data_IF_114128126475
#
_entry.id   IF_114128126475
#
_cell.length_a   1.000
_cell.length_b   1.000
_cell.length_c   1.000
_cell.angle_alpha   90.00
_cell.angle_beta   90.00
_cell.angle_gamma   90.00
#
_symmetry.space_group_name_H-M   'P 1'
#
loop_
_entity.id
_entity.type
_entity.pdbx_description
1 polymer ?
#
# COMPACT_ATOMS: atom_id res chain seq x y z
N UNK A 1 19.27 0.77 -1.05
CA UNK A 1 18.17 0.25 -0.93
C UNK A 1 16.65 0.86 -1.06
N UNK A 2 15.63 0.08 -1.48
CA UNK A 2 14.98 0.43 -2.29
C UNK A 2 13.48 0.13 -0.77
N UNK A 3 13.15 1.53 -0.48
CA UNK A 3 11.68 1.61 0.59
C UNK A 3 10.38 1.58 -0.01
N UNK A 4 9.90 0.40 1.28
CA UNK A 4 8.40 0.15 0.95
C UNK A 4 7.83 1.04 2.02
N UNK A 5 6.59 1.52 2.33
CA UNK A 5 5.81 2.18 3.17
C UNK A 5 4.36 1.46 3.00
N UNK A 6 3.43 1.34 4.35
CA UNK A 6 2.10 1.56 4.43
C UNK A 6 2.12 2.17 5.28
N UNK A 7 0.95 3.33 4.49
CA UNK A 7 0.73 4.20 5.54
C UNK A 7 -0.85 4.16 5.72
N UNK A 8 -1.64 3.93 7.04
CA UNK A 8 -3.01 3.38 7.34
C UNK A 8 -4.02 4.30 7.03
N UNK A 9 -4.89 4.59 6.45
CA UNK A 9 -5.88 5.70 6.23
C UNK A 9 -5.95 6.35 7.33
N UNK A 10 -6.25 5.58 8.57
CA UNK A 10 -6.23 6.10 9.53
C UNK A 10 -5.31 5.53 10.76
N UNK A 11 -4.31 6.45 10.80
CA UNK A 11 -2.93 6.02 11.70
C UNK A 11 -3.45 5.71 13.06
N UNK A 12 -4.63 6.60 14.00
CA UNK A 12 -4.39 6.15 15.23
C UNK A 12 -5.59 5.15 15.41
N UNK A 13 -5.20 4.64 14.25
CA UNK A 13 -6.53 2.46 14.60
C UNK A 13 -5.13 1.89 15.24
N UNK A 14 -4.09 2.20 14.62
CA UNK A 14 -2.86 1.41 14.45
C UNK A 14 -1.65 1.54 15.32
N UNK A 15 -2.09 2.40 15.13
CA UNK A 15 -0.31 4.07 16.35
C UNK A 15 -0.49 4.08 17.18
N UNK A 16 -2.33 3.94 17.68
CA UNK A 16 -3.02 4.89 18.99
C UNK A 16 -2.76 6.37 18.28
N UNK A 17 -3.39 7.00 19.31
CA UNK A 17 -3.11 8.86 19.84
C UNK A 17 -1.87 9.13 20.00
N UNK A 18 -1.70 9.68 19.60
CA UNK A 18 -0.38 10.61 20.09
C UNK A 18 -0.27 10.85 21.17
N UNK A 19 0.29 10.43 22.27
CA UNK A 19 0.40 11.30 23.42
C UNK A 19 1.76 12.12 23.29
N UNK A 20 2.28 13.51 24.14
CA UNK A 20 2.50 14.43 23.58
C UNK A 20 4.38 14.05 23.26
N UNK A 21 4.07 14.39 21.82
CA UNK A 21 5.59 14.20 21.44
C UNK A 21 6.33 12.93 21.16
N UNK A 22 5.12 12.02 21.21
CA UNK A 22 5.47 10.45 21.17
C UNK A 22 5.22 10.32 19.96
N UNK A 23 5.82 8.91 18.78
CA UNK A 23 5.60 9.08 18.00
C UNK A 23 4.22 7.92 17.10
N UNK A 24 3.69 7.68 18.25
CA UNK A 24 2.04 6.68 18.42
C UNK A 24 2.76 5.29 18.46
N UNK A 25 4.24 5.17 19.05
CA UNK A 25 4.75 3.72 17.86
C UNK A 25 4.76 3.27 16.81
N UNK A 26 4.71 4.39 15.94
CA UNK A 26 5.50 4.40 14.54
C UNK A 26 7.31 4.37 14.77
N UNK A 27 7.51 3.50 14.12
CA UNK A 27 9.31 2.76 14.06
C UNK A 27 10.11 4.29 13.18
N UNK A 28 9.39 4.80 11.91
CA UNK A 28 9.67 5.74 11.50
C UNK A 28 9.91 6.85 11.99
N UNK A 29 11.50 7.16 11.61
CA UNK A 29 11.36 8.87 12.57
C UNK A 29 10.89 9.95 11.24
N UNK A 30 10.36 10.82 12.24
CA UNK A 30 10.28 11.97 11.22
C UNK A 30 11.27 12.82 11.01
N UNK A 31 12.34 12.39 11.02
CA UNK A 31 13.79 12.92 9.95
C UNK A 31 14.05 12.06 8.82
N UNK A 32 13.08 11.44 8.50
CA UNK A 32 13.10 10.87 7.19
C UNK A 32 11.79 11.51 6.53
N UNK A 33 11.13 12.28 6.87
CA UNK A 33 9.73 12.74 6.31
C UNK A 33 10.07 13.96 5.62
N UNK A 34 11.94 14.13 6.06
CA UNK A 34 12.38 15.90 5.34
C UNK A 34 12.90 15.46 3.83
N UNK A 35 13.13 14.03 3.87
CA UNK A 35 13.03 13.79 1.70
C UNK A 35 11.94 14.69 1.38
N UNK A 36 12.13 14.98 0.39
CA UNK A 36 11.10 15.20 -0.63
C UNK A 36 10.34 14.17 -1.41
N UNK A 37 10.77 12.90 -1.42
CA UNK A 37 9.78 11.68 -1.35
C UNK A 37 8.85 11.70 0.04
N UNK A 38 8.91 12.22 0.90
CA UNK A 38 7.93 11.58 1.86
C UNK A 38 7.21 12.80 2.64
N UNK A 39 7.28 13.65 1.96
CA UNK A 39 6.85 15.18 2.72
C UNK A 39 5.29 15.03 2.59
N UNK A 40 4.84 15.04 4.31
CA UNK A 40 3.64 15.34 4.35
C UNK A 40 2.82 13.54 4.61
N UNK A 41 3.95 12.94 4.57
CA UNK A 41 3.01 11.51 5.39
C UNK A 41 2.45 11.50 6.15
N UNK A 42 1.89 10.51 6.98
CA UNK A 42 1.52 10.23 7.92
C UNK A 42 2.39 9.04 8.38
N UNK A 43 2.27 8.67 9.96
CA UNK A 43 2.58 7.56 10.51
C UNK A 43 2.79 6.08 9.60
N UNK A 44 3.70 5.65 9.22
CA UNK A 44 3.99 4.44 8.52
C UNK A 44 4.18 3.19 9.16
N UNK A 45 3.76 2.06 7.90
CA UNK A 45 5.27 0.88 8.76
C UNK A 45 5.87 0.83 7.67
N UNK A 46 7.33 0.15 8.18
CA UNK A 46 7.99 -0.36 6.88
C UNK A 46 7.82 -1.65 6.82
N UNK A 47 7.94 -1.97 5.04
CA UNK A 47 7.19 -3.36 4.50
C UNK A 47 8.57 -3.79 4.01
N UNK A 48 9.08 -5.58 4.16
CA UNK A 48 10.20 -5.99 3.59
C UNK A 48 10.22 -6.49 1.98
N UNK A 49 8.51 -6.33 1.84
CA UNK A 49 8.39 -6.58 0.74
C UNK A 49 6.67 -6.74 0.29
N UNK A 50 6.33 -6.35 -0.75
CA UNK A 50 4.96 -6.01 -1.28
C UNK A 50 4.44 -7.08 -2.79
N UNK A 51 3.64 -8.15 -2.66
CA UNK A 51 3.57 -8.13 -3.89
C UNK A 51 1.71 -8.21 -4.74
N UNK A 52 1.45 -7.75 -5.79
CA UNK A 52 0.45 -8.14 -6.26
C UNK A 52 0.20 -8.86 -7.66
N UNK A 53 -0.91 -9.62 -8.01
CA UNK A 53 -1.01 -9.96 -9.28
C UNK A 53 -2.31 -9.40 -9.95
N UNK A 54 -2.52 -9.25 -11.57
CA UNK A 54 -3.56 -8.71 -11.91
C UNK A 54 -3.42 -9.82 -13.21
N UNK A 55 -4.75 -10.29 -13.82
CA UNK A 55 -4.81 -11.15 -15.34
C UNK A 55 -6.18 -10.70 -15.54
N UNK A 56 -6.15 -10.83 -16.99
CA UNK A 56 -7.81 -10.65 -17.74
C UNK A 56 -7.95 -11.95 -18.19
N UNK A 57 -8.89 -12.42 -18.04
CA UNK A 57 -9.73 -13.76 -18.80
C UNK A 57 -9.65 -13.22 -20.55
N UNK A 58 -8.98 -13.82 -20.84
CA UNK A 58 -8.93 -13.93 -22.13
C UNK A 58 -9.53 -15.56 -23.06
N UNK A 59 -10.05 -15.80 -23.52
CA UNK A 59 -10.76 -17.22 -24.41
C UNK A 59 -9.66 -17.14 -25.59
N UNK A 60 -8.73 -18.27 -25.60
CA UNK A 60 -8.25 -17.93 -27.11
C UNK A 60 -8.59 -19.55 -28.32
N UNK A 61 -9.72 -19.93 -27.22
CA UNK A 61 -10.55 -20.64 -29.00
C UNK A 61 -9.80 -19.91 -30.32
N UNK A 62 -9.35 -21.39 -31.37
CA UNK A 62 -8.76 -21.13 -32.17
C UNK A 62 -10.28 -20.99 -33.31
N UNK A 63 -11.32 -21.46 -32.86
CA UNK A 63 -12.57 -21.38 -33.47
C UNK A 63 -13.19 -20.10 -33.33
N UNK A 64 -12.67 -19.46 -32.37
CA UNK A 64 -13.12 -17.89 -32.21
C UNK A 64 -12.64 -16.75 -33.25
N UNK A 65 -13.33 -16.14 -34.30
CA UNK A 65 -12.59 -14.91 -35.54
C UNK A 65 -12.57 -13.68 -34.56
N UNK A 66 -12.30 -13.62 -33.34
CA UNK A 66 -11.71 -12.47 -32.91
C UNK A 66 -12.08 -13.00 -30.94
N UNK A 67 -10.73 -12.74 -30.23
CA UNK A 67 -10.59 -12.76 -28.93
C UNK A 67 -12.02 -12.16 -27.86
N UNK A 68 -12.62 -12.54 -26.73
CA UNK A 68 -13.28 -12.71 -25.98
C UNK A 68 -12.33 -12.59 -24.83
N UNK A 69 -12.66 -11.05 -24.24
CA UNK A 69 -12.41 -11.06 -22.61
C UNK A 69 -13.53 -11.41 -21.44
N UNK A 70 -12.83 -11.73 -20.55
CA UNK A 70 -13.98 -11.60 -19.26
C UNK A 70 -13.28 -10.74 -18.15
N UNK A 71 -14.09 -10.20 -16.95
CA UNK A 71 -13.78 -9.60 -15.94
C UNK A 71 -12.49 -9.71 -15.68
N UNK A 72 -11.36 -8.50 -15.68
CA UNK A 72 -9.84 -9.00 -14.82
C UNK A 72 -9.97 -8.47 -13.33
N UNK A 73 -9.18 -9.80 -12.82
CA UNK A 73 -8.93 -10.61 -11.45
C UNK A 73 -7.54 -9.48 -11.01
N UNK A 74 -8.12 -8.55 -10.02
CA UNK A 74 -6.75 -8.28 -9.37
C UNK A 74 -6.79 -8.87 -7.66
N UNK A 75 -5.54 -9.32 -7.32
CA UNK A 75 -5.34 -10.18 -6.30
C UNK A 75 -5.15 -8.94 -5.00
N UNK A 76 -5.56 -9.49 -4.15
CA UNK A 76 -4.97 -8.54 -2.67
C UNK A 76 -3.58 -8.26 -2.75
N UNK A 77 -3.06 -7.61 -1.74
CA UNK A 77 -1.61 -7.49 -1.73
C UNK A 77 -0.95 -8.40 -0.76
N UNK A 78 0.21 -8.93 -1.03
CA UNK A 78 0.69 -9.66 -0.08
C UNK A 78 1.99 -8.78 0.49
N UNK A 79 1.95 -8.59 1.75
CA UNK A 79 2.75 -7.71 2.26
C UNK A 79 3.66 -8.62 3.55
N UNK A 80 4.68 -8.07 3.24
CA UNK A 80 5.88 -8.75 4.61
C UNK A 80 6.10 -7.65 5.70
N UNK A 81 6.25 -7.77 6.88
CA UNK A 81 6.84 -6.42 7.92
C UNK A 81 7.65 -7.80 9.15
N UNK A 82 8.38 -7.06 9.61
CA UNK A 82 8.81 -7.73 11.12
C UNK A 82 7.64 -6.98 12.01
N UNK A 83 7.82 -7.76 13.01
CA UNK A 83 6.93 -7.89 14.04
C UNK A 83 7.56 -6.43 14.86
N UNK A 84 6.55 -5.83 15.22
CA UNK A 84 6.95 -4.57 16.14
C UNK A 84 5.69 -4.20 17.08
N UNK A 85 5.64 -3.05 17.32
CA UNK A 85 4.49 -2.72 18.27
C UNK A 85 2.64 -2.87 17.81
N UNK A 86 3.32 -1.88 16.33
CA UNK A 86 1.69 -2.14 15.68
C UNK A 86 1.04 -3.63 15.67
N UNK A 87 2.06 -5.05 15.51
CA UNK A 87 1.41 -6.33 15.03
C UNK A 87 0.55 -6.67 16.05
N UNK A 88 0.39 -6.29 16.67
CA UNK A 88 -0.59 -6.57 17.77
C UNK A 88 -2.53 -5.68 17.64
N UNK A 89 -1.80 -4.45 16.99
CA UNK A 89 -3.44 -4.17 16.39
C UNK A 89 -3.31 -4.57 15.27
N UNK A 90 -2.59 -4.75 14.04
CA UNK A 90 -3.03 -5.79 12.76
C UNK A 90 -4.25 -6.52 13.29
N UNK A 91 -4.07 -7.07 14.44
CA UNK A 91 -4.06 -8.42 14.65
C UNK A 91 -5.95 -8.76 14.96
N UNK A 92 -6.11 -7.05 16.02
CA UNK A 92 -7.43 -7.11 15.90
C UNK A 92 -8.12 -6.18 14.91
N UNK A 93 -7.86 -5.49 14.37
CA UNK A 93 -8.17 -5.50 12.98
C UNK A 93 -8.36 -6.27 11.60
N UNK A 94 -7.63 -7.42 12.28
CA UNK A 94 -7.55 -8.51 10.94
C UNK A 94 -8.83 -9.17 11.66
N UNK A 95 -9.18 -9.49 12.86
CA UNK A 95 -9.98 -10.00 13.58
C UNK A 95 -11.28 -9.75 13.64
N UNK A 96 -11.52 -8.30 13.72
CA UNK A 96 -12.44 -7.11 13.49
C UNK A 96 -12.85 -6.82 12.20
N UNK A 97 -12.29 -7.79 11.06
CA UNK A 97 -12.39 -6.87 9.50
C UNK A 97 -12.52 -5.34 9.56
N UNK A 98 -12.07 -4.61 10.32
CA UNK A 98 -11.99 -3.09 10.61
C UNK A 98 -11.24 -2.61 9.74
N UNK A 99 -11.38 -1.63 8.87
CA UNK A 99 -10.45 -1.56 7.78
C UNK A 99 -9.77 -0.48 8.29
N UNK A 100 -8.37 -0.15 7.78
CA UNK A 100 -7.44 0.96 7.88
C UNK A 100 -7.30 2.13 7.32
N UNK A 101 -8.80 2.75 6.97
CA UNK A 101 -9.14 3.78 6.72
C UNK A 101 -10.38 4.00 5.91
N UNK A 102 -11.68 4.83 6.08
CA UNK A 102 -12.83 4.66 5.63
C UNK A 102 -12.88 5.95 4.62
N UNK A 103 -13.58 5.03 3.72
CA UNK A 103 -13.99 6.33 2.73
C UNK A 103 -12.66 6.89 1.42
N UNK A 104 -12.93 7.62 0.72
CA UNK A 104 -12.26 7.89 -0.41
C UNK A 104 -11.16 9.12 0.60
N UNK A 105 -11.87 9.63 1.30
CA UNK A 105 -10.61 10.62 2.17
C UNK A 105 -9.77 10.22 3.01
N UNK A 106 -9.78 9.16 3.26
CA UNK A 106 -9.09 7.94 4.19
C UNK A 106 -8.18 7.14 3.25
N UNK A 107 -7.81 6.63 1.99
CA UNK A 107 -7.08 5.80 1.67
C UNK A 107 -5.82 5.48 2.65
N UNK A 108 -5.48 4.15 2.17
CA UNK A 108 -4.40 3.54 2.79
C UNK A 108 -3.43 3.69 1.78
N UNK A 109 -2.25 3.75 1.87
CA UNK A 109 -1.15 3.86 0.82
C UNK A 109 -0.31 3.35 0.88
N UNK A 110 0.58 2.39 -0.53
CA UNK A 110 1.81 2.03 -0.27
C UNK A 110 2.52 2.84 -1.13
N UNK A 111 3.37 3.56 -0.85
CA UNK A 111 4.90 3.88 -1.72
C UNK A 111 6.09 2.95 -1.60
N UNK A 112 6.81 3.25 -2.75
CA UNK A 112 7.77 2.11 -3.64
C UNK A 112 8.70 3.45 -3.86
N UNK A 113 9.65 3.37 -2.51
CA UNK A 113 10.66 4.16 -3.33
C UNK A 113 11.96 4.15 -3.26
N UNK A 114 13.16 4.64 -3.98
CA UNK A 114 14.14 4.01 -4.74
C UNK A 114 15.44 5.18 -4.01
N UNK A 115 16.21 4.92 -3.65
CA UNK A 115 17.24 5.75 -3.21
C UNK A 115 18.32 5.58 -4.72
N UNK A 116 18.91 6.96 -5.06
CA UNK A 116 19.26 7.42 -5.79
C UNK A 116 20.51 8.40 -5.77
N UNK A 117 21.52 8.18 -5.59
CA UNK A 117 22.45 9.11 -4.58
C UNK A 117 22.01 9.21 -3.37
N UNK A 118 22.29 10.35 -3.07
CA UNK A 118 22.00 10.92 -1.50
C UNK A 118 20.56 11.67 -1.13
N UNK A 119 19.79 11.29 -2.81
CA UNK A 119 18.39 11.29 -2.45
C UNK A 119 17.46 10.25 -2.68
N UNK A 120 16.04 10.16 -1.98
CA UNK A 120 15.46 9.10 -1.75
C UNK A 120 14.30 9.66 -2.74
N UNK A 121 13.64 8.50 -3.65
CA UNK A 121 12.56 9.29 -4.66
C UNK A 121 11.31 8.21 -4.53
N UNK A 122 10.24 8.74 -4.02
CA UNK A 122 9.42 7.87 -4.48
C UNK A 122 8.64 7.55 -5.73
N UNK A 123 8.91 6.36 -6.41
CA UNK A 123 8.16 5.81 -8.14
C UNK A 123 6.93 5.68 -7.70
N UNK A 124 6.42 5.28 -6.86
CA UNK A 124 4.42 4.88 -7.30
C UNK A 124 4.46 4.53 -5.84
N UNK A 125 3.14 5.44 -6.03
CA UNK A 125 2.56 5.06 -4.61
C UNK A 125 0.74 4.34 -5.37
N UNK A 126 0.58 4.08 -4.49
CA UNK A 126 -0.84 3.35 -4.65
C UNK A 126 -1.80 3.29 -3.10
N UNK A 127 -2.90 3.74 -3.90
CA UNK A 127 -3.57 4.17 -2.54
C UNK A 127 -4.96 3.11 -2.76
N UNK A 128 -5.23 2.74 -1.83
CA UNK A 128 -6.25 1.69 -1.98
C UNK A 128 -7.76 2.26 -0.79
N UNK A 129 -8.70 2.58 -1.45
CA UNK A 129 -10.32 2.69 -0.87
C UNK A 129 -10.67 1.46 0.00
N UNK A 130 -10.87 1.58 1.43
CA UNK A 130 -11.57 0.71 2.53
C UNK A 130 -10.72 -0.57 2.59
N UNK A 131 -9.21 -0.59 2.67
CA UNK A 131 -8.21 -1.66 3.00
C UNK A 131 -8.31 -1.89 3.96
N UNK A 132 -8.92 -3.41 4.42
CA UNK A 132 -8.60 -4.38 5.26
C UNK A 132 -7.38 -5.17 5.29
N UNK A 133 -7.91 -5.96 6.41
CA UNK A 133 -6.55 -7.01 6.16
C UNK A 133 -7.46 -8.27 6.49
N UNK A 134 -6.80 -9.01 5.27
CA UNK A 134 -7.87 -10.37 5.14
C UNK A 134 -7.44 -11.77 5.89
N UNK A 135 -6.27 -11.25 5.91
CA UNK A 135 -5.30 -12.33 6.68
C UNK A 135 -3.80 -11.88 7.60
N UNK A 136 -3.54 -12.33 8.18
CA UNK A 136 -1.97 -12.73 9.05
C UNK A 136 -1.38 -13.38 9.71
N UNK A 137 -0.24 -13.89 9.29
CA UNK A 137 0.34 -14.77 9.77
C UNK A 137 1.80 -14.88 10.08
N UNK A 138 2.22 -14.68 11.63
CA UNK A 138 3.34 -14.43 12.42
C UNK A 138 4.26 -15.91 12.51
N UNK A 139 5.32 -15.37 11.92
CA UNK A 139 6.19 -16.49 11.50
C UNK A 139 7.51 -15.94 12.39
N UNK A 140 8.64 -17.08 12.31
CA UNK A 140 9.78 -17.19 13.32
C UNK A 140 10.72 -17.91 12.55
N UNK A 141 12.29 -17.50 12.59
CA UNK A 141 13.09 -18.75 12.08
C UNK A 141 13.71 -18.39 13.90
N UNK A 142 15.23 -19.36 13.78
CA UNK A 142 15.47 -19.27 14.91
C UNK A 142 16.40 -18.25 14.95
N UNK A 143 17.02 -17.48 13.52
CA UNK A 143 18.50 -17.18 13.15
C UNK A 143 18.30 -15.85 12.59
N UNK A 144 16.77 -15.68 12.64
CA UNK A 144 16.04 -14.53 12.04
C UNK A 144 15.32 -13.51 12.95
N UNK A 145 15.28 -12.28 13.00
CA UNK A 145 13.88 -11.48 13.15
C UNK A 145 12.47 -11.90 13.03
N UNK A 146 11.98 -12.12 14.04
CA UNK A 146 10.12 -12.59 13.77
C UNK A 146 9.40 -11.66 12.50
N UNK A 147 8.76 -12.16 11.62
CA UNK A 147 8.27 -11.64 10.79
C UNK A 147 6.51 -11.65 10.48
N UNK A 148 5.93 -11.10 9.62
CA UNK A 148 4.65 -11.30 9.35
C UNK A 148 4.09 -10.84 8.20
N UNK A 149 3.93 -11.94 7.64
CA UNK A 149 3.05 -11.74 6.36
C UNK A 149 1.57 -11.49 6.35
N UNK A 150 0.58 -10.64 6.26
CA UNK A 150 -0.67 -10.07 6.04
C UNK A 150 -1.27 -10.08 4.07
N UNK A 151 -2.51 -10.16 4.14
CA UNK A 151 -2.90 -9.46 3.06
C UNK A 151 -3.82 -8.35 3.04
N UNK A 152 -3.82 -7.60 2.05
CA UNK A 152 -4.78 -6.08 2.30
C UNK A 152 -5.64 -6.58 1.11
N UNK A 153 -6.88 -6.68 1.40
CA UNK A 153 -8.38 -6.41 0.59
C UNK A 153 -8.81 -4.61 0.72
N UNK A 154 -9.10 -4.63 -0.55
CA UNK A 154 -9.68 -3.03 -0.93
C UNK A 154 -10.96 -3.52 -2.04
N UNK A 155 -11.62 -2.19 -1.98
CA UNK A 155 -12.73 -2.02 -2.62
C UNK A 155 -12.61 -1.33 -4.08
N UNK A 156 -11.64 -0.01 -4.34
CA UNK A 156 -11.01 0.64 -5.50
C UNK A 156 -9.19 0.35 -5.50
N UNK A 157 -8.64 0.74 -6.13
CA UNK A 157 -7.36 1.12 -6.48
C UNK A 157 -6.81 2.25 -7.42
N UNK A 158 -6.30 3.36 -6.87
CA UNK A 158 -5.57 3.75 -7.83
C UNK A 158 -3.54 3.59 -7.45
N UNK A 159 -3.11 3.69 -8.95
CA UNK A 159 -2.12 3.97 -9.23
C UNK A 159 -1.07 4.85 -9.75
N UNK A 160 -0.16 5.58 -8.66
CA UNK A 160 -0.14 6.85 -9.50
C UNK A 160 1.60 6.95 -9.62
N UNK A 161 2.10 6.87 -10.87
CA UNK A 161 3.37 6.85 -11.03
C UNK A 161 3.70 8.35 -11.01
N UNK A 162 5.18 8.74 -10.09
CA UNK A 162 6.28 9.65 -10.17
C UNK A 162 7.27 9.77 -11.49
N UNK A 163 7.00 10.54 -12.14
CA UNK A 163 8.09 10.88 -12.99
C UNK A 163 9.29 11.54 -12.38
N UNK A 164 10.18 11.29 -12.50
CA UNK A 164 11.17 12.01 -11.81
C UNK A 164 11.94 12.94 -13.71
N UNK A 165 12.48 14.45 -13.39
CA UNK A 165 13.01 15.14 -14.12
C UNK A 165 14.86 14.43 -13.33
N UNK A 166 15.36 15.43 -14.63
CA UNK A 166 16.71 15.05 -14.55
C UNK A 166 17.57 15.78 -13.79
N UNK A 167 16.88 16.78 -12.96
CA UNK A 167 17.82 17.93 -12.44
C UNK A 167 17.22 17.53 -10.51
N UNK A 168 16.16 16.31 -10.76
CA UNK A 168 15.93 15.54 -9.22
C UNK A 168 14.74 15.80 -9.53
N UNK A 169 13.96 16.91 -9.58
CA UNK A 169 12.83 17.94 -9.23
C UNK A 169 11.78 16.75 -9.13
N UNK A 170 10.33 16.43 -8.40
CA UNK A 170 9.06 15.93 -9.27
C UNK A 170 8.80 16.56 -10.50
N UNK A 171 8.24 15.84 -11.26
CA UNK A 171 7.48 15.73 -12.50
C UNK A 171 5.88 15.56 -12.34
N UNK A 172 5.31 15.70 -13.41
CA UNK A 172 3.89 15.13 -13.56
C UNK A 172 3.75 14.22 -12.98
N UNK A 173 2.41 13.93 -12.35
CA UNK A 173 2.23 12.49 -11.88
C UNK A 173 1.56 11.81 -12.71
N UNK A 174 1.52 10.77 -12.94
CA UNK A 174 0.51 10.16 -13.75
C UNK A 174 -0.47 8.67 -13.08
N UNK A 175 -1.76 9.22 -12.66
CA UNK A 175 -2.48 8.43 -12.06
C UNK A 175 -3.81 7.58 -13.36
N UNK A 176 -3.69 6.40 -12.51
CA UNK A 176 -4.72 5.25 -13.20
C UNK A 176 -5.37 4.48 -12.22
N UNK A 177 -6.54 4.29 -12.58
CA UNK A 177 -7.42 2.72 -11.18
C UNK A 177 -8.30 2.36 -11.66
N UNK A 178 -8.61 1.73 -10.75
CA UNK A 178 -9.86 0.43 -11.00
C UNK A 178 -10.61 0.44 -9.57
N UNK A 179 -12.11 0.56 -10.02
CA UNK A 179 -13.27 -0.18 -8.91
C UNK A 179 -13.51 -1.25 -9.42
N UNK A 180 -13.06 -2.09 -8.42
CA UNK A 180 -12.99 -3.37 -8.05
C UNK A 180 -15.07 -3.80 -7.78
N UNK A 181 -15.63 -3.03 -7.41
CA UNK A 181 -16.66 -2.88 -6.89
C UNK A 181 -17.64 -2.57 -8.22
N UNK A 182 -17.60 -1.81 -8.84
CA UNK A 182 -18.15 -1.62 -9.98
C UNK A 182 -17.58 -1.73 -11.20
N UNK A 183 -16.34 -2.85 -11.48
CA UNK A 183 -15.77 -3.04 -12.53
C UNK A 183 -15.52 -2.07 -13.50
N UNK A 184 -14.79 -1.18 -13.61
CA UNK A 184 -14.24 -0.20 -13.97
C UNK A 184 -13.24 0.68 -13.86
N UNK A 185 -12.38 1.05 -15.19
CA UNK A 185 -11.18 2.44 -14.86
C UNK A 185 -12.00 3.39 -14.06
N UNK A 186 -11.07 4.28 -12.90
CA UNK A 186 -10.99 5.28 -12.55
C UNK A 186 -10.02 6.63 -12.27
N UNK A 187 -10.27 7.47 -12.48
CA UNK A 187 -9.39 8.28 -12.51
C UNK A 187 -9.13 8.81 -11.45
N UNK A 188 -10.09 8.47 -10.17
CA UNK A 188 -10.00 9.21 -8.68
C UNK A 188 -11.09 8.16 -8.07
N UNK A 189 -10.78 8.11 -6.80
CA UNK A 189 -11.85 6.99 -5.90
C UNK A 189 -12.98 8.00 -6.42
N UNK A 190 -14.30 6.94 -6.17
CA UNK A 190 -15.82 7.40 -6.26
C UNK A 190 -16.16 8.09 -5.42
N UNK A 191 -17.10 8.88 -5.26
CA UNK A 191 -17.87 9.52 -4.05
C UNK A 191 -18.87 8.34 -3.97
#
# INVERSE_FOLDING_TARGET
MDLILLEPGNGELVFGKATDGSNGGSLIDTAWSDAAAFQGMGQCIELMSLHQGMKQQVTTDVSNAARTSGRPVITEFTCVKYVDQTSVKLYELCLRAEPLGRGAAQPTKLSIARNSGDKTVNIITISLRDALISEIQLQTHPDDMPTEQFKLNFTEILWSHSVQRADGQPAAQNTTGWSLARNRPISAFTA
#
